data_IF_204703495183
#
_entry.id   IF_204703495183
#
_cell.length_a   1.000
_cell.length_b   1.000
_cell.length_c   1.000
_cell.angle_alpha   90.00
_cell.angle_beta   90.00
_cell.angle_gamma   90.00
#
_symmetry.space_group_name_H-M   'P 1'
#
loop_
_entity.id
_entity.type
_entity.pdbx_description
1 polymer ?
#
# COMPACT_ATOMS: atom_id res chain seq x y z
N UNK A 1 7.47 6.63 -29.83
CA UNK A 1 7.60 7.50 -28.84
C UNK A 1 6.81 8.88 -28.25
N UNK A 2 5.26 8.52 -29.25
CA UNK A 2 4.57 9.80 -28.87
C UNK A 2 3.12 8.81 -27.66
N UNK A 3 3.49 7.13 -28.01
CA UNK A 3 1.84 6.98 -27.23
C UNK A 3 2.79 6.40 -25.89
N UNK A 4 4.08 6.67 -25.68
CA UNK A 4 4.19 6.89 -24.29
C UNK A 4 4.61 7.95 -23.27
N UNK A 5 4.60 9.07 -24.35
CA UNK A 5 3.92 10.20 -23.35
C UNK A 5 2.45 10.75 -23.53
N UNK A 6 1.92 10.03 -24.16
CA UNK A 6 0.10 10.07 -24.43
C UNK A 6 -0.17 9.05 -23.13
N UNK A 7 0.18 7.89 -23.04
CA UNK A 7 -0.19 6.61 -22.20
C UNK A 7 0.41 7.50 -20.59
N UNK A 8 1.60 8.53 -19.90
CA UNK A 8 1.62 8.67 -18.93
C UNK A 8 0.44 10.09 -18.44
N UNK A 9 0.36 10.57 -19.44
CA UNK A 9 -0.35 11.64 -19.21
C UNK A 9 -2.16 11.07 -18.72
N UNK A 10 -2.55 9.85 -19.71
CA UNK A 10 -3.90 9.46 -19.32
C UNK A 10 -3.83 8.73 -18.84
N UNK A 11 -3.29 7.76 -18.02
CA UNK A 11 -2.38 6.48 -17.36
C UNK A 11 -3.72 6.52 -16.32
N UNK A 12 -4.26 7.51 -15.71
CA UNK A 12 -4.95 7.78 -14.68
C UNK A 12 -4.38 7.68 -13.32
N UNK A 13 -2.90 7.43 -13.11
CA UNK A 13 -1.72 7.69 -12.18
C UNK A 13 -1.79 9.05 -12.08
N UNK A 14 -1.28 9.49 -10.49
CA UNK A 14 -0.92 10.66 -9.98
C UNK A 14 0.43 11.42 -11.19
N UNK A 15 0.71 12.26 -11.44
CA UNK A 15 1.72 13.05 -12.12
C UNK A 15 3.19 12.76 -10.93
N UNK A 16 4.01 11.75 -10.86
CA UNK A 16 5.26 12.01 -10.19
C UNK A 16 5.69 12.92 -10.01
N UNK A 17 5.70 13.93 -11.24
CA UNK A 17 7.29 15.08 -11.36
C UNK A 17 6.21 16.29 -9.80
N UNK A 18 4.61 16.78 -10.52
CA UNK A 18 3.89 17.52 -9.71
C UNK A 18 3.86 16.77 -8.25
N UNK A 19 3.71 15.90 -8.11
CA UNK A 19 3.94 15.28 -6.69
C UNK A 19 5.27 15.45 -5.80
N UNK A 20 5.96 15.21 -6.15
CA UNK A 20 7.67 15.58 -6.09
C UNK A 20 7.79 17.03 -6.03
N UNK A 21 7.86 17.76 -7.03
CA UNK A 21 7.99 19.42 -7.19
C UNK A 21 6.92 20.25 -5.82
N UNK A 22 5.45 19.20 -5.51
CA UNK A 22 5.17 19.96 -3.97
C UNK A 22 5.55 19.60 -3.18
N UNK A 23 6.20 18.42 -2.96
CA UNK A 23 6.97 17.53 -1.89
C UNK A 23 8.37 18.66 -1.78
N UNK A 24 9.21 19.00 -2.79
CA UNK A 24 9.92 19.99 -2.37
C UNK A 24 9.62 21.02 -2.15
N UNK A 25 8.57 21.71 -2.27
CA UNK A 25 8.48 23.14 -1.89
C UNK A 25 7.90 23.02 -0.72
N UNK A 26 7.11 22.18 0.04
CA UNK A 26 7.20 21.98 1.29
C UNK A 26 8.21 21.48 2.11
N UNK A 27 9.32 21.77 1.83
CA UNK A 27 10.77 21.79 2.70
C UNK A 27 11.27 22.92 2.76
N UNK A 28 10.25 24.32 2.31
CA UNK A 28 10.84 25.41 2.62
C UNK A 28 10.46 25.78 3.70
N UNK A 29 9.01 24.89 4.42
CA UNK A 29 8.71 25.66 5.86
C UNK A 29 9.81 24.96 6.73
N UNK A 30 10.12 25.41 7.53
CA UNK A 30 10.76 25.33 8.47
C UNK A 30 10.25 23.94 9.58
N UNK A 31 11.07 22.90 10.04
CA UNK A 31 10.60 21.90 10.91
C UNK A 31 10.51 22.34 12.29
N UNK A 32 11.00 23.18 12.54
CA UNK A 32 10.74 24.42 13.92
C UNK A 32 8.91 24.31 13.98
N UNK A 33 8.04 24.86 12.71
CA UNK A 33 7.22 25.24 12.80
C UNK A 33 6.16 23.55 13.38
N UNK A 34 6.53 22.98 12.42
CA UNK A 34 5.67 21.56 12.86
C UNK A 34 6.38 20.89 14.40
N UNK A 35 7.27 21.47 14.88
CA UNK A 35 7.57 20.74 16.19
C UNK A 35 6.51 21.89 17.09
N UNK A 36 6.89 22.99 17.39
CA UNK A 36 5.77 23.95 17.63
C UNK A 36 4.51 23.23 17.95
N UNK A 37 3.80 22.97 17.15
CA UNK A 37 2.97 22.63 16.77
C UNK A 37 2.29 21.15 17.19
N UNK A 38 2.81 20.31 16.88
CA UNK A 38 2.75 18.86 17.45
C UNK A 38 1.56 18.55 18.56
N UNK A 39 2.42 19.31 19.98
CA UNK A 39 1.23 19.45 20.97
C UNK A 39 -0.33 19.38 20.63
N UNK A 40 -0.51 20.88 20.07
CA UNK A 40 -1.83 21.01 19.97
C UNK A 40 -2.21 20.38 18.89
N UNK A 41 -1.68 19.96 18.09
CA UNK A 41 -2.27 18.33 16.64
C UNK A 41 -2.39 16.88 17.63
N UNK A 42 -1.96 16.77 18.75
CA UNK A 42 -1.91 15.58 19.58
C UNK A 42 -3.22 15.87 20.07
N UNK A 43 -3.24 17.16 20.55
CA UNK A 43 -4.64 17.62 21.45
C UNK A 43 -5.92 17.49 20.96
N UNK A 44 -6.08 18.19 19.81
CA UNK A 44 -6.46 18.08 18.62
C UNK A 44 -7.52 16.41 18.20
N UNK A 45 -6.24 15.59 17.91
CA UNK A 45 -6.88 14.32 18.05
C UNK A 45 -7.87 13.71 18.97
N UNK A 46 -7.55 14.34 20.20
CA UNK A 46 -8.12 13.54 21.46
C UNK A 46 -9.50 14.48 21.45
N UNK A 47 -9.88 15.43 20.91
CA UNK A 47 -11.25 16.21 20.81
C UNK A 47 -12.04 15.10 19.77
N UNK A 48 -11.21 14.64 19.07
CA UNK A 48 -11.88 14.13 17.70
C UNK A 48 -13.18 13.17 18.26
N UNK A 49 -14.66 13.08 17.67
CA UNK A 49 -15.40 12.23 18.14
C UNK A 49 -15.02 10.75 17.24
N UNK A 50 -14.12 10.05 16.73
CA UNK A 50 -13.37 8.58 16.60
C UNK A 50 -12.02 8.96 17.23
N UNK A 51 -12.15 9.25 17.70
CA UNK A 51 -10.71 9.60 18.81
C UNK A 51 -10.46 7.56 19.83
N UNK A 52 -11.38 7.46 19.80
CA UNK A 52 -11.47 5.85 20.10
C UNK A 52 -10.84 4.67 18.86
N UNK A 53 -11.33 4.68 17.91
CA UNK A 53 -11.25 4.66 16.33
C UNK A 53 -9.94 4.88 16.01
N UNK A 54 -9.50 5.97 16.22
CA UNK A 54 -7.69 6.72 16.19
C UNK A 54 -6.87 5.72 17.03
N UNK A 55 -7.26 5.42 18.17
CA UNK A 55 -6.31 4.47 19.27
C UNK A 55 -6.45 2.86 18.50
N UNK A 56 -7.27 2.24 18.57
CA UNK A 56 -7.76 1.28 17.71
C UNK A 56 -6.48 1.08 16.78
N UNK A 57 -6.43 1.59 15.63
CA UNK A 57 -5.40 1.75 14.48
C UNK A 57 -4.11 2.16 14.92
N UNK A 58 -3.69 3.04 15.94
CA UNK A 58 -2.39 2.71 16.17
C UNK A 58 -2.58 1.46 17.33
N UNK A 59 -3.43 1.17 17.92
CA UNK A 59 -2.83 -0.22 18.26
C UNK A 59 -2.73 -1.31 17.06
N UNK A 60 -3.23 -1.54 16.39
CA UNK A 60 -3.20 -1.84 15.03
C UNK A 60 -1.77 -2.20 13.85
N UNK A 61 -1.14 -0.24 13.83
CA UNK A 61 -0.12 -0.52 13.09
C UNK A 61 0.97 -0.91 14.09
N UNK A 62 1.29 -0.45 15.32
CA UNK A 62 2.23 -0.82 16.58
C UNK A 62 1.54 -1.78 17.56
N UNK A 63 1.63 -3.08 17.75
CA UNK A 63 1.44 -3.99 17.99
C UNK A 63 2.38 -4.20 19.63
N UNK A 64 3.23 -3.46 19.99
CA UNK A 64 4.35 -3.04 20.94
C UNK A 64 3.65 -2.48 21.96
N UNK A 65 3.65 -3.01 23.29
CA UNK A 65 2.78 -2.12 23.99
C UNK A 65 3.72 -2.05 25.57
N UNK A 66 4.99 -2.86 25.57
CA UNK A 66 6.03 -2.91 26.80
C UNK A 66 7.19 -1.96 26.56
N UNK A 67 7.89 -0.99 27.41
CA UNK A 67 9.05 -0.74 27.19
C UNK A 67 9.86 -1.33 26.43
N UNK A 68 10.90 -0.35 25.61
CA UNK A 68 11.69 -1.24 24.81
C UNK A 68 13.10 -0.16 24.81
N UNK A 69 14.14 -0.65 24.67
CA UNK A 69 15.47 -0.12 24.27
C UNK A 69 16.07 0.30 22.77
N UNK A 70 16.06 1.15 22.39
CA UNK A 70 16.68 1.47 21.19
C UNK A 70 18.54 1.67 21.11
N UNK A 71 18.84 1.35 19.96
CA UNK A 71 20.12 0.56 20.24
C UNK A 71 20.67 2.81 19.87
N UNK A 72 22.00 2.68 20.33
CA UNK A 72 23.07 4.00 20.09
C UNK A 72 23.76 3.85 19.39
N UNK A 73 24.53 2.72 18.37
CA UNK A 73 24.77 2.48 17.48
C UNK A 73 24.45 3.31 16.50
N UNK A 74 25.09 4.29 15.28
CA UNK A 74 24.13 3.90 14.34
C UNK A 74 24.88 3.45 12.86
N UNK A 75 23.55 2.70 12.12
CA UNK A 75 23.89 1.42 10.80
C UNK A 75 23.00 1.96 9.92
N UNK A 76 23.91 1.21 8.87
CA UNK A 76 23.08 1.63 7.48
C UNK A 76 23.28 0.24 6.69
N UNK A 77 22.28 -0.56 6.84
CA UNK A 77 22.37 -1.54 6.42
C UNK A 77 22.23 -1.71 4.69
N UNK A 78 22.57 -2.59 3.54
CA UNK A 78 21.63 -2.50 2.33
C UNK A 78 22.68 -4.19 2.05
N UNK A 79 20.87 -4.34 1.56
CA UNK A 79 20.84 -6.06 1.02
C UNK A 79 20.80 -5.78 -0.52
N UNK A 80 20.48 -7.00 -1.34
CA UNK A 80 20.24 -6.86 -2.00
C UNK A 80 18.54 -6.38 -2.76
N UNK A 81 17.30 -6.72 -1.70
CA UNK A 81 16.18 -6.20 -1.81
C UNK A 81 15.92 -5.20 -0.69
N UNK A 82 16.69 -4.65 0.48
CA UNK A 82 16.30 -4.38 1.67
C UNK A 82 17.58 -3.15 2.46
N UNK A 83 16.99 -2.19 3.03
CA UNK A 83 17.97 -1.30 3.36
C UNK A 83 16.98 -0.84 5.01
N UNK A 84 18.21 -1.18 6.04
CA UNK A 84 17.87 -0.92 7.36
C UNK A 84 18.64 0.32 8.11
N UNK A 85 17.81 1.41 8.29
CA UNK A 85 18.54 2.74 8.75
C UNK A 85 18.48 2.39 10.46
N UNK A 86 19.42 2.75 11.09
CA UNK A 86 18.91 3.02 12.86
C UNK A 86 20.03 3.90 12.92
N UNK A 87 19.56 5.15 13.81
CA UNK A 87 20.44 6.27 14.18
C UNK A 87 19.13 7.57 14.16
N UNK A 88 19.92 8.66 14.35
CA UNK A 88 18.72 9.90 15.06
C UNK A 88 18.22 10.57 13.36
N UNK A 89 16.94 10.74 13.95
CA UNK A 89 15.92 11.48 13.13
C UNK A 89 16.75 12.43 12.34
N UNK A 90 17.28 13.65 12.57
CA UNK A 90 18.58 14.57 12.26
C UNK A 90 19.58 14.04 10.82
N UNK A 91 19.92 12.79 11.01
CA UNK A 91 21.22 12.43 10.41
C UNK A 91 20.84 11.53 9.34
N UNK A 92 19.59 11.41 8.90
CA UNK A 92 19.50 10.65 7.71
C UNK A 92 19.10 11.85 6.48
N UNK A 93 19.88 11.37 5.39
CA UNK A 93 19.81 12.05 4.09
C UNK A 93 18.94 11.76 3.16
N UNK A 94 18.78 12.44 2.14
CA UNK A 94 17.36 12.26 1.17
C UNK A 94 18.36 10.87 0.05
N UNK A 95 19.93 11.12 -0.28
CA UNK A 95 20.61 10.40 -1.00
C UNK A 95 20.21 8.86 -0.07
N UNK A 96 20.15 8.52 0.89
CA UNK A 96 19.91 7.25 1.58
C UNK A 96 19.00 6.45 1.01
N UNK A 97 17.84 6.96 0.61
CA UNK A 97 16.23 6.26 0.33
C UNK A 97 16.07 6.83 -1.02
N UNK A 98 14.84 5.86 -1.06
CA UNK A 98 14.09 6.38 -2.97
C UNK A 98 13.30 7.48 -2.15
N UNK A 99 13.36 8.34 -3.55
CA UNK A 99 12.64 9.72 -3.11
C UNK A 99 11.40 9.39 -2.44
N UNK A 100 10.60 8.98 -3.09
CA UNK A 100 8.82 8.59 -2.40
C UNK A 100 9.39 8.44 -0.67
N UNK A 101 10.10 7.51 -0.30
CA UNK A 101 9.97 6.92 1.17
C UNK A 101 10.88 8.32 1.77
N UNK A 102 11.67 8.84 1.39
CA UNK A 102 12.22 10.29 2.27
C UNK A 102 11.10 10.87 2.43
N UNK A 103 10.04 11.36 1.08
CA UNK A 103 9.09 12.44 2.01
C UNK A 103 8.11 12.24 2.54
N UNK A 104 7.66 10.62 2.59
CA UNK A 104 6.77 10.34 3.28
C UNK A 104 7.44 9.58 4.80
N UNK A 105 8.30 9.10 4.98
CA UNK A 105 8.83 9.69 6.16
C UNK A 105 9.12 10.89 6.91
N UNK A 106 9.64 11.92 5.79
CA UNK A 106 9.95 13.18 5.94
C UNK A 106 8.77 14.16 6.79
N UNK A 107 7.54 13.92 5.82
CA UNK A 107 6.26 13.96 6.64
C UNK A 107 5.85 14.15 7.95
N UNK A 108 6.09 12.63 8.47
CA UNK A 108 5.79 12.88 9.76
C UNK A 108 7.07 12.57 10.94
N UNK A 109 8.37 12.46 10.55
CA UNK A 109 9.30 12.60 11.43
C UNK A 109 10.11 14.32 11.99
N UNK A 110 9.42 14.81 11.13
CA UNK A 110 9.99 17.09 11.36
C UNK A 110 9.26 17.02 12.13
N UNK A 111 8.15 16.25 12.76
CA UNK A 111 7.18 16.93 13.94
C UNK A 111 8.17 16.38 15.21
N UNK A 112 8.81 16.19 15.17
CA UNK A 112 9.97 14.93 16.18
C UNK A 112 11.25 15.90 16.51
N UNK A 113 11.90 16.56 17.67
CA UNK A 113 13.21 16.16 17.95
C UNK A 113 14.42 15.56 17.18
N UNK A 114 15.23 16.26 16.61
CA UNK A 114 15.86 15.18 15.49
C UNK A 114 16.78 14.66 16.19
N UNK A 115 17.07 14.66 17.42
CA UNK A 115 18.18 13.71 18.05
C UNK A 115 17.39 12.36 18.28
N UNK A 116 15.82 11.69 18.33
CA UNK A 116 15.32 11.09 18.59
C UNK A 116 16.00 9.61 17.69
N UNK A 117 16.31 8.94 18.13
CA UNK A 117 16.60 7.44 17.68
C UNK A 117 15.48 6.98 17.09
N UNK A 118 15.72 6.29 15.49
CA UNK A 118 14.43 4.93 15.40
C UNK A 118 15.44 3.99 14.29
N UNK A 119 14.45 3.21 14.11
CA UNK A 119 14.84 2.05 13.30
C UNK A 119 14.38 2.02 12.02
N UNK A 120 14.41 1.93 10.53
CA UNK A 120 13.78 2.55 9.70
C UNK A 120 14.39 1.56 8.08
N UNK A 121 12.71 0.42 7.74
CA UNK A 121 13.55 -0.66 6.93
C UNK A 121 12.04 -0.25 5.79
N UNK A 122 12.60 0.93 4.90
CA UNK A 122 11.68 0.93 3.58
C UNK A 122 11.93 -0.04 2.89
N UNK A 123 10.48 0.02 1.69
CA UNK A 123 10.29 -1.13 0.84
C UNK A 123 9.42 -2.09 1.24
N UNK A 124 9.91 -3.08 0.37
CA UNK A 124 9.16 -4.14 0.24
C UNK A 124 10.05 -5.05 1.51
N UNK A 125 9.10 -5.33 2.66
CA UNK A 125 10.07 -5.98 4.06
C UNK A 125 9.05 -7.11 3.98
N UNK A 126 9.74 -8.52 3.95
CA UNK A 126 9.18 -9.87 3.66
C UNK A 126 9.87 -10.61 4.84
N UNK A 127 10.28 -9.96 5.85
CA UNK A 127 10.88 -10.59 6.88
C UNK A 127 10.63 -9.36 8.38
N UNK A 128 10.30 -10.29 9.65
CA UNK A 128 10.23 -9.37 10.89
C UNK A 128 11.33 -8.97 11.49
N UNK A 129 11.31 -7.85 11.09
CA UNK A 129 12.67 -7.08 12.22
C UNK A 129 13.04 -7.84 13.81
N UNK A 130 14.12 -7.70 13.71
CA UNK A 130 14.98 -8.21 15.21
C UNK A 130 13.92 -7.30 16.31
N UNK A 131 13.76 -6.02 16.34
CA UNK A 131 13.94 -4.43 16.66
C UNK A 131 12.75 -4.15 16.85
N UNK A 132 12.04 -3.53 17.44
CA UNK A 132 10.68 -2.54 16.77
C UNK A 132 11.42 -1.54 15.29
N UNK A 133 10.86 -1.47 14.21
CA UNK A 133 10.95 -1.12 13.26
C UNK A 133 10.15 -0.44 12.50
N UNK A 134 10.29 0.48 11.89
CA UNK A 134 9.35 0.98 11.16
C UNK A 134 9.37 0.87 9.86
N UNK A 135 8.20 0.47 9.16
CA UNK A 135 8.00 -0.42 7.88
C UNK A 135 7.07 0.23 7.02
N UNK A 136 7.24 -0.04 5.86
CA UNK A 136 5.99 -0.27 4.81
C UNK A 136 5.38 -0.95 4.94
N UNK A 137 5.60 -1.90 4.80
CA UNK A 137 4.55 -3.76 5.03
C UNK A 137 5.35 -4.52 6.13
N UNK A 138 4.95 -5.46 6.58
CA UNK A 138 4.92 -6.44 6.83
C UNK A 138 4.12 -7.66 6.78
N UNK A 139 4.56 -8.59 7.41
CA UNK A 139 3.73 -10.48 6.86
C UNK A 139 2.90 -10.18 7.97
N UNK A 140 2.17 -11.04 7.52
CA UNK A 140 0.43 -11.20 8.14
C UNK A 140 0.60 -12.65 8.97
N UNK A 141 1.97 -12.78 9.77
CA UNK A 141 2.06 -14.08 10.17
C UNK A 141 1.79 -13.60 11.96
N UNK A 142 2.14 -14.54 12.75
CA UNK A 142 2.15 -14.41 14.45
C UNK A 142 2.87 -13.60 14.68
N UNK A 143 4.43 -13.75 14.44
CA UNK A 143 5.62 -13.16 14.58
C UNK A 143 5.47 -11.70 13.61
N UNK A 144 4.96 -10.99 14.56
CA UNK A 144 5.34 -9.70 13.72
C UNK A 144 4.93 -8.19 14.40
N UNK A 145 5.38 -8.54 15.37
CA UNK A 145 5.31 -7.29 16.29
C UNK A 145 6.73 -6.39 16.13
N UNK A 146 7.24 -6.73 15.86
CA UNK A 146 8.47 -5.54 15.78
C UNK A 146 8.17 -4.57 14.76
N UNK A 147 7.19 -5.16 13.53
CA UNK A 147 6.63 -4.27 12.27
C UNK A 147 6.01 -2.85 12.79
N UNK A 148 6.38 -2.20 12.75
CA UNK A 148 5.37 -1.00 12.85
C UNK A 148 4.96 -0.14 11.79
N UNK A 149 4.11 0.11 11.59
CA UNK A 149 3.59 0.19 10.31
C UNK A 149 3.24 1.98 9.94
N UNK A 150 4.14 2.33 9.19
CA UNK A 150 3.36 3.74 8.75
C UNK A 150 3.09 4.63 7.21
N UNK A 151 2.49 5.21 7.03
CA UNK A 151 1.81 5.06 5.63
C UNK A 151 2.97 5.55 4.15
N UNK A 152 3.50 4.78 4.01
CA UNK A 152 5.03 4.94 3.37
C UNK A 152 4.66 4.72 1.28
N UNK A 153 5.30 4.82 0.46
CA UNK A 153 5.27 4.95 -1.00
C UNK A 153 3.74 5.24 -1.17
N UNK A 154 3.01 6.36 -0.58
CA UNK A 154 1.65 7.15 -0.60
C UNK A 154 1.51 6.73 -2.21
N UNK A 155 2.25 7.69 -2.95
CA UNK A 155 2.12 8.43 -4.08
C UNK A 155 1.68 7.11 -4.82
N UNK A 156 2.13 5.74 -4.62
CA UNK A 156 2.03 4.29 -5.95
C UNK A 156 1.10 3.78 -5.28
N UNK A 157 0.83 3.54 -3.85
CA UNK A 157 -0.32 2.78 -3.70
C UNK A 157 -1.82 3.17 -2.82
N UNK A 158 -1.58 5.05 -2.43
CA UNK A 158 -2.85 5.33 -2.01
C UNK A 158 -3.44 6.42 -2.62
N UNK A 159 -3.49 5.82 -4.55
CA UNK A 159 -4.12 6.26 -4.80
C UNK A 159 -6.26 5.79 -5.37
N UNK A 160 -7.27 6.34 -5.46
CA UNK A 160 -8.58 5.81 -5.76
C UNK A 160 -8.85 6.27 -6.95
N UNK A 161 -9.92 5.43 -7.52
CA UNK A 161 -10.64 5.89 -8.54
C UNK A 161 -11.83 6.71 -7.68
N UNK A 162 -12.70 7.50 -8.99
CA UNK A 162 -14.14 7.66 -9.51
C UNK A 162 -14.53 6.92 -10.50
N UNK A 163 -15.12 5.33 -10.13
CA UNK A 163 -15.47 4.72 -11.08
C UNK A 163 -17.04 4.92 -11.77
N UNK A 164 -17.61 5.19 -12.87
CA UNK A 164 -18.79 5.56 -12.83
C UNK A 164 -19.82 4.71 -13.67
N UNK A 165 -18.63 3.91 -14.41
CA UNK A 165 -19.20 2.46 -15.32
C UNK A 165 -19.69 1.14 -14.65
N UNK A 166 -21.26 1.08 -14.12
CA UNK A 166 -21.78 -0.01 -13.38
C UNK A 166 -21.23 -1.20 -13.42
N UNK A 167 -21.49 -1.84 -12.69
CA UNK A 167 -20.52 -3.43 -12.71
C UNK A 167 -21.35 -4.21 -13.74
N UNK A 168 -22.61 -4.13 -14.21
CA UNK A 168 -23.44 -4.86 -14.92
C UNK A 168 -23.06 -4.60 -16.31
N UNK A 169 -22.95 -3.23 -16.58
CA UNK A 169 -21.92 -2.49 -18.21
C UNK A 169 -20.84 -2.81 -18.32
N UNK A 170 -19.94 -3.49 -17.32
CA UNK A 170 -18.73 -4.40 -17.66
C UNK A 170 -18.31 -5.60 -18.45
N UNK A 171 -17.53 -5.56 -18.87
CA UNK A 171 -17.11 -7.00 -19.82
C UNK A 171 -17.05 -8.30 -19.10
N UNK A 172 -17.33 -9.09 -19.18
CA UNK A 172 -17.45 -10.44 -18.51
C UNK A 172 -16.15 -11.16 -18.48
N UNK A 173 -15.06 -10.47 -18.33
CA UNK A 173 -13.91 -10.76 -18.57
C UNK A 173 -13.20 -10.22 -16.96
N UNK A 174 -11.80 -11.13 -16.40
CA UNK A 174 -10.91 -10.56 -15.71
C UNK A 174 -9.37 -9.58 -16.17
N UNK A 175 -8.94 -8.58 -15.66
CA UNK A 175 -7.61 -8.20 -16.55
C UNK A 175 -6.82 -8.30 -15.28
N UNK A 176 -5.85 -8.94 -16.15
CA UNK A 176 -4.05 -8.32 -15.32
C UNK A 176 -3.36 -7.71 -16.46
N UNK A 177 -2.65 -6.94 -15.61
CA UNK A 177 -1.55 -6.04 -16.61
C UNK A 177 -0.05 -5.68 -15.07
N UNK A 178 0.33 -6.54 -15.35
CA UNK A 178 1.24 -6.84 -13.84
C UNK A 178 2.85 -6.69 -14.26
N UNK A 179 4.22 -7.32 -13.72
CA UNK A 179 5.14 -7.41 -13.78
C UNK A 179 5.32 -9.16 -12.62
N UNK A 180 5.64 -9.70 -13.40
CA UNK A 180 5.89 -10.76 -12.79
C UNK A 180 6.96 -11.06 -10.94
N UNK A 181 8.33 -10.59 -11.75
CA UNK A 181 9.36 -10.27 -11.08
C UNK A 181 9.36 -11.19 -9.91
N UNK A 182 9.72 -12.47 -10.88
CA UNK A 182 10.10 -13.90 -9.51
C UNK A 182 8.73 -14.37 -8.90
N UNK A 183 7.44 -13.77 -8.70
CA UNK A 183 6.31 -14.30 -8.44
C UNK A 183 5.49 -15.71 -8.51
N UNK A 184 6.37 -16.70 -7.91
CA UNK A 184 5.52 -17.67 -8.15
C UNK A 184 3.56 -17.69 -8.83
N UNK A 185 2.68 -16.99 -7.88
CA UNK A 185 1.87 -16.65 -7.92
C UNK A 185 1.57 -15.72 -9.11
N UNK A 186 2.15 -14.71 -9.43
CA UNK A 186 1.60 -14.69 -10.80
C UNK A 186 2.29 -14.93 -12.04
N UNK A 187 3.48 -15.93 -11.81
CA UNK A 187 3.79 -16.73 -12.91
C UNK A 187 2.68 -18.03 -12.84
N UNK A 188 1.89 -18.92 -12.04
CA UNK A 188 1.37 -19.47 -12.09
C UNK A 188 -0.24 -18.77 -12.90
N UNK A 189 -0.41 -18.22 -12.06
CA UNK A 189 -1.49 -17.20 -13.09
C UNK A 189 -1.63 -17.18 -14.59
N UNK A 190 -0.27 -16.72 -15.28
CA UNK A 190 -0.32 -16.58 -16.45
C UNK A 190 0.04 -17.68 -17.27
N UNK A 191 0.52 -18.81 -16.47
CA UNK A 191 0.33 -19.99 -16.96
C UNK A 191 -1.00 -20.89 -17.05
N UNK A 192 -2.12 -20.71 -16.61
CA UNK A 192 -3.51 -21.17 -16.60
C UNK A 192 -4.14 -20.59 -17.78
N UNK A 193 -4.01 -18.41 -17.24
CA UNK A 193 -5.26 -18.25 -18.00
C UNK A 193 -4.58 -17.49 -18.77
N UNK A 194 -3.27 -16.89 -19.13
CA UNK A 194 -3.00 -16.64 -20.81
C UNK A 194 -3.84 -16.84 -22.03
N UNK A 195 -4.66 -16.03 -22.84
CA UNK A 195 -5.14 -16.51 -23.82
C UNK A 195 -6.61 -17.04 -23.68
N UNK A 196 -7.21 -17.05 -22.29
CA UNK A 196 -7.99 -18.04 -21.26
C UNK A 196 -9.66 -16.92 -22.02
N UNK A 197 -10.25 -17.05 -22.65
CA UNK A 197 -11.65 -16.19 -22.56
C UNK A 197 -12.39 -15.37 -21.94
N UNK A 198 -11.86 -15.95 -20.59
CA UNK A 198 -12.52 -14.84 -19.66
C UNK A 198 -11.75 -14.02 -18.46
N UNK A 199 -10.24 -13.77 -19.07
CA UNK A 199 -8.99 -13.72 -18.98
C UNK A 199 -8.19 -13.18 -19.83
N UNK A 200 -8.50 -11.15 -19.81
CA UNK A 200 -7.25 -10.56 -20.43
C UNK A 200 -6.30 -10.43 -19.92
N UNK A 201 -4.84 -11.13 -19.71
CA UNK A 201 -3.78 -11.45 -18.61
C UNK A 201 -2.51 -11.07 -19.60
N UNK A 202 -1.52 -10.03 -19.18
CA UNK A 202 -0.34 -10.39 -19.26
C UNK A 202 0.64 -9.39 -18.61
N UNK A 203 2.02 -9.52 -19.22
CA UNK A 203 3.04 -8.74 -18.85
C UNK A 203 3.44 -7.38 -19.49
N UNK A 204 3.92 -6.44 -18.51
CA UNK A 204 3.85 -5.04 -19.28
C UNK A 204 5.51 -4.63 -18.89
N UNK A 205 6.05 -4.30 -19.50
CA UNK A 205 7.28 -3.36 -19.45
C UNK A 205 8.35 -4.57 -19.06
N UNK A 206 9.59 -4.11 -19.04
CA UNK A 206 10.63 -4.80 -19.39
C UNK A 206 10.70 -6.06 -17.84
N UNK A 207 10.64 -7.04 -17.93
CA UNK A 207 10.25 -8.26 -17.17
C UNK A 207 11.48 -9.08 -17.81
N UNK A 208 12.67 -9.60 -17.37
CA UNK A 208 13.44 -10.59 -18.10
C UNK A 208 13.21 -11.33 -17.32
N UNK A 209 13.23 -12.79 -18.04
CA UNK A 209 12.88 -14.06 -17.82
C UNK A 209 11.50 -14.58 -18.21
N UNK A 210 11.14 -13.36 -18.56
CA UNK A 210 9.38 -13.89 -19.18
C UNK A 210 9.55 -14.40 -20.65
N UNK A 211 8.26 -15.03 -20.79
CA UNK A 211 8.18 -15.62 -22.18
C UNK A 211 7.67 -14.58 -22.90
N UNK A 212 7.92 -14.44 -24.41
CA UNK A 212 7.81 -13.00 -25.16
C UNK A 212 6.34 -13.59 -25.57
N UNK A 213 5.68 -14.11 -25.70
CA UNK A 213 4.12 -14.19 -25.83
C UNK A 213 3.15 -13.98 -24.51
N UNK A 214 3.63 -13.88 -23.86
CA UNK A 214 2.98 -12.87 -22.45
C UNK A 214 3.10 -11.47 -22.36
N UNK A 215 3.86 -11.03 -23.39
CA UNK A 215 3.99 -9.51 -23.14
C UNK A 215 2.80 -8.75 -23.97
N UNK A 216 2.59 -7.91 -22.99
CA UNK A 216 1.24 -7.35 -23.49
C UNK A 216 1.45 -5.59 -23.84
N UNK A 217 0.51 -4.87 -24.33
CA UNK A 217 0.74 -3.74 -23.82
C UNK A 217 0.26 -2.89 -22.73
N UNK A 218 0.29 -1.98 -21.92
CA UNK A 218 -0.20 -1.40 -20.72
C UNK A 218 -1.36 -1.19 -21.14
N UNK A 219 -2.43 -0.95 -20.28
CA UNK A 219 -3.29 -0.20 -20.04
C UNK A 219 -3.39 0.50 -19.08
N UNK A 220 -4.03 1.91 -19.12
CA UNK A 220 -4.68 2.81 -18.11
C UNK A 220 -5.34 2.37 -17.14
N UNK A 221 -5.32 3.00 -15.89
CA UNK A 221 -6.88 2.29 -15.00
C UNK A 221 -8.35 2.98 -15.99
N UNK A 222 -8.44 3.44 -16.69
CA UNK A 222 -9.72 3.64 -17.42
C UNK A 222 -10.05 2.51 -17.99
N UNK A 223 -9.13 1.68 -18.83
CA UNK A 223 -9.19 0.33 -19.69
C UNK A 223 -9.17 -0.40 -18.68
N UNK A 224 -8.85 -0.51 -17.87
CA UNK A 224 -9.18 -1.55 -16.68
C UNK A 224 -10.39 -1.28 -15.99
N UNK A 225 -11.16 -0.33 -15.91
CA UNK A 225 -12.57 0.24 -15.15
C UNK A 225 -13.08 -0.72 -16.29
N UNK A 226 -12.67 -0.94 -17.55
CA UNK A 226 -13.91 -1.83 -18.30
C UNK A 226 -14.45 -2.87 -17.60
N UNK A 227 -13.51 -3.63 -17.53
CA UNK A 227 -13.58 -4.95 -17.19
C UNK A 227 -14.36 -5.26 -15.54
N UNK A 228 -15.42 -6.47 -15.37
CA UNK A 228 -16.06 -7.03 -14.33
C UNK A 228 -14.87 -6.76 -13.03
N UNK A 229 -13.88 -7.66 -13.22
CA UNK A 229 -13.28 -8.42 -12.41
C UNK A 229 -11.35 -8.01 -13.47
N UNK A 230 -10.44 -7.16 -11.57
CA UNK A 230 -9.46 -7.02 -11.82
C UNK A 230 -8.60 -7.82 -11.08
N UNK A 231 -7.63 -8.03 -11.55
CA UNK A 231 -6.93 -9.10 -11.03
C UNK A 231 -5.88 -8.47 -9.92
N UNK A 232 -5.38 -8.79 -8.72
CA UNK A 232 -4.62 -8.19 -7.46
C UNK A 232 -4.16 -8.76 -6.42
N UNK A 233 -2.73 -10.14 -7.35
CA UNK A 233 -2.21 -11.02 -6.77
C UNK A 233 -0.60 -10.05 -6.29
N UNK A 234 -0.46 -10.48 -5.12
CA UNK A 234 1.27 -9.95 -4.80
C UNK A 234 2.19 -10.36 -5.32
N UNK A 235 3.17 -9.34 -5.19
CA UNK A 235 4.27 -9.34 -6.01
C UNK A 235 5.31 -10.35 -5.29
N UNK A 236 6.65 -9.09 -5.23
CA UNK A 236 7.23 -9.26 -4.11
C UNK A 236 6.92 -8.85 -2.43
N UNK A 237 5.78 -7.99 -2.42
CA UNK A 237 4.56 -7.74 -1.35
C UNK A 237 3.49 -6.94 -2.05
N UNK A 238 1.99 -6.42 -1.09
CA UNK A 238 1.32 -6.01 -1.64
C UNK A 238 0.81 -5.84 -2.97
N UNK A 239 -0.13 -6.12 -3.41
CA UNK A 239 -0.50 -5.46 -4.83
C UNK A 239 -0.82 -4.25 -5.03
N UNK A 240 0.00 -3.75 -5.27
CA UNK A 240 -0.08 -1.90 -5.97
C UNK A 240 -1.43 -1.42 -6.29
N UNK A 241 -2.11 -2.34 -6.84
CA UNK A 241 -3.86 -1.64 -7.48
C UNK A 241 -4.43 -2.16 -6.50
N UNK A 242 -4.26 -2.86 -5.50
CA UNK A 242 -5.72 -3.21 -4.94
C UNK A 242 -6.38 -2.22 -4.44
N UNK A 243 -5.88 -1.18 -3.56
CA UNK A 243 -6.73 -0.02 -3.33
C UNK A 243 -7.23 0.81 -4.33
N UNK A 244 -7.00 0.73 -5.67
CA UNK A 244 -7.72 1.51 -6.36
C UNK A 244 -8.75 0.72 -7.08
N UNK A 245 -8.51 -0.19 -7.03
CA UNK A 245 -9.78 -1.48 -7.43
C UNK A 245 -10.74 -1.71 -6.42
N UNK A 246 -10.65 -1.50 -5.52
CA UNK A 246 -11.41 -1.80 -4.39
C UNK A 246 -12.21 -0.33 -4.19
N UNK A 247 -11.84 0.80 -4.90
CA UNK A 247 -12.03 1.90 -4.96
C UNK A 247 -13.36 2.09 -6.07
N UNK A 248 -13.15 0.96 -7.07
CA UNK A 248 -13.84 0.94 -8.50
C UNK A 248 -15.58 0.41 -8.18
N UNK A 249 -15.83 0.47 -9.68
CA UNK A 249 -17.34 -0.73 -9.54
C UNK A 249 -16.53 -1.89 -10.43
N UNK A 250 -15.29 -2.41 -10.13
CA UNK A 250 -14.85 -3.51 -10.74
C UNK A 250 -14.75 -4.46 -9.40
N UNK A 251 -14.60 -5.77 -9.14
CA UNK A 251 -14.13 -6.58 -8.30
C UNK A 251 -12.81 -6.84 -8.34
N UNK A 252 -12.15 -6.40 -7.00
CA UNK A 252 -10.87 -7.44 -6.67
C UNK A 252 -11.03 -8.61 -6.79
N UNK A 253 -9.87 -9.46 -7.72
CA UNK A 253 -10.18 -11.55 -6.90
C UNK A 253 -8.42 -11.06 -7.12
N UNK A 254 -7.95 -12.00 -5.69
CA UNK A 254 -7.02 -12.20 -5.38
C UNK A 254 -6.94 -13.17 -4.59
N UNK A 255 -5.68 -13.64 -4.33
CA UNK A 255 -5.58 -15.02 -3.45
C UNK A 255 -5.46 -14.28 -1.59
N UNK A 256 -5.85 -14.90 -1.11
CA UNK A 256 -5.64 -14.28 0.77
C UNK A 256 -4.55 -13.39 0.88
N UNK A 257 -4.50 -12.25 1.61
CA UNK A 257 -3.05 -11.12 1.31
C UNK A 257 -1.97 -11.92 2.76
N UNK A 258 -0.57 -12.01 2.10
CA UNK A 258 -0.11 -12.43 2.51
C UNK A 258 1.05 -11.51 3.86
N UNK A 259 0.80 -10.51 3.64
CA UNK A 259 1.45 -9.52 3.62
C UNK A 259 0.15 -7.98 3.60
N UNK A 260 0.66 -7.02 4.53
CA UNK A 260 -0.08 -6.10 4.85
C UNK A 260 0.54 -4.67 4.92
N UNK A 261 -0.27 -3.12 4.50
CA UNK A 261 0.37 -2.29 4.97
C UNK A 261 -0.62 -1.30 5.08
N UNK A 262 -0.44 -0.16 5.45
CA UNK A 262 -0.93 1.01 6.40
C UNK A 262 -2.69 0.88 5.95
N UNK A 263 -2.71 0.21 4.53
CA UNK A 263 -4.42 0.05 4.42
C UNK A 263 -4.96 -1.27 5.16
N UNK A 264 -4.15 -1.86 6.20
CA UNK A 264 -4.35 -3.19 6.79
C UNK A 264 -5.40 -4.50 5.92
N UNK A 265 -4.12 -5.00 5.28
CA UNK A 265 -4.83 -6.18 4.49
C UNK A 265 -5.43 -7.28 5.28
N UNK A 266 -4.95 -7.28 6.48
CA UNK A 266 -5.22 -8.42 6.90
C UNK A 266 -6.26 -8.10 7.77
N UNK A 267 -7.66 -7.08 7.98
CA UNK A 267 -8.57 -6.91 7.84
C UNK A 267 -9.43 -6.92 6.92
N UNK A 268 -9.20 -7.30 5.80
CA UNK A 268 -9.92 -8.24 4.51
C UNK A 268 -10.82 -8.74 4.71
N UNK A 269 -12.15 -8.82 4.84
CA UNK A 269 -12.70 -10.57 4.78
C UNK A 269 -12.85 -11.15 3.12
N UNK A 270 -12.48 -12.06 3.33
CA UNK A 270 -12.91 -12.85 1.59
C UNK A 270 -14.52 -13.35 1.84
N UNK A 271 -15.12 -12.85 0.02
CA UNK A 271 -15.86 -12.73 -0.36
C UNK A 271 -17.22 -11.85 0.16
N UNK A 272 -16.51 -10.97 0.93
CA UNK A 272 -17.25 -9.65 1.28
C UNK A 272 -16.40 -8.35 0.84
N UNK A 273 -15.61 -8.18 1.34
CA UNK A 273 -14.81 -7.03 0.23
C UNK A 273 -14.04 -7.03 -0.64
N UNK A 274 -13.65 -8.57 -1.31
CA UNK A 274 -13.13 -9.05 -2.09
C UNK A 274 -13.26 -10.13 -3.00
N UNK A 275 -13.29 -10.98 -4.22
CA UNK A 275 -13.30 -12.05 -4.38
C UNK A 275 -11.93 -12.81 -4.17
N UNK A 276 -12.34 -14.39 -3.03
CA UNK A 276 -10.97 -14.61 -2.83
C UNK A 276 -10.66 -15.91 -3.58
N UNK A 277 -9.66 -16.16 -4.31
CA UNK A 277 -8.88 -16.62 -5.12
C UNK A 277 -8.15 -18.25 -4.20
N UNK A 278 -8.28 -19.71 -4.42
CA UNK A 278 -6.92 -20.33 -4.27
C UNK A 278 -5.65 -20.24 -5.17
N UNK A 279 -4.40 -19.88 -3.75
CA UNK A 279 -3.25 -20.29 -4.92
C UNK A 279 -2.78 -20.32 -5.62
N UNK A 280 -3.98 -21.96 -5.98
CA UNK A 280 -3.64 -22.92 -7.24
C UNK A 280 -4.99 -22.49 -8.72
N UNK A 281 -5.42 -21.62 -8.05
CA UNK A 281 -6.36 -21.05 -8.89
C UNK A 281 -7.75 -22.22 -9.46
N UNK A 282 -7.82 -23.19 -8.86
CA UNK A 282 -8.82 -24.14 -9.58
C UNK A 282 -10.09 -23.97 -9.36
N UNK A 283 -10.67 -22.54 -8.32
CA UNK A 283 -11.76 -22.10 -8.16
C UNK A 283 -11.92 -20.74 -9.24
N UNK A 284 -10.41 -20.31 -9.77
CA UNK A 284 -11.08 -19.32 -10.41
C UNK A 284 -12.11 -18.59 -11.23
N UNK A 285 -12.51 -19.84 -12.34
CA UNK A 285 -13.67 -19.37 -13.66
C UNK A 285 -14.66 -19.50 -12.82
N UNK A 286 -15.22 -20.62 -11.31
CA UNK A 286 -16.12 -20.90 -11.28
C UNK A 286 -16.59 -19.07 -10.62
N UNK A 287 -15.83 -18.76 -9.47
CA UNK A 287 -15.65 -17.34 -9.07
C UNK A 287 -16.62 -16.60 -9.79
N UNK A 288 -15.61 -16.34 -11.28
CA UNK A 288 -15.86 -14.94 -12.10
C UNK A 288 -17.19 -15.51 -12.92
N UNK A 289 -17.73 -16.94 -13.13
CA UNK A 289 -19.02 -17.51 -13.55
C UNK A 289 -20.07 -16.81 -12.39
N UNK A 290 -19.82 -17.05 -11.25
CA UNK A 290 -20.84 -16.93 -10.41
C UNK A 290 -20.97 -15.97 -10.32
N UNK A 291 -20.34 -14.65 -10.09
CA UNK A 291 -20.50 -13.12 -9.85
C UNK A 291 -21.34 -12.55 -11.40
N UNK A 292 -20.58 -13.37 -12.43
CA UNK A 292 -21.68 -13.09 -13.75
C UNK A 292 -22.68 -12.87 -13.46
N UNK A 293 -23.38 -14.27 -13.25
CA UNK A 293 -24.81 -14.54 -13.62
C UNK A 293 -25.48 -14.19 -12.25
N UNK A 294 -24.92 -13.65 -10.79
CA UNK A 294 -25.28 -12.93 -9.94
C UNK A 294 -24.60 -11.46 -9.24
N UNK A 295 -24.99 -10.56 -10.26
CA UNK A 295 -24.56 -9.49 -10.21
C UNK A 295 -24.65 -8.51 -9.18
N UNK A 296 -26.00 -8.67 -8.36
CA UNK A 296 -26.53 -8.15 -7.60
C UNK A 296 -25.37 -8.59 -5.93
N UNK A 297 -24.87 -10.10 -5.90
CA UNK A 297 -23.71 -10.58 -5.60
C UNK A 297 -22.16 -9.71 -5.14
N UNK A 298 -21.91 -9.56 -6.56
CA UNK A 298 -20.83 -8.54 -6.82
C UNK A 298 -21.14 -7.15 -6.53
N UNK A 299 -22.21 -6.84 -6.76
CA UNK A 299 -22.78 -5.32 -6.39
C UNK A 299 -22.87 -5.14 -4.86
N UNK A 300 -22.87 -6.33 -4.16
CA UNK A 300 -22.83 -5.94 -2.44
C UNK A 300 -21.08 -6.49 -2.13
N UNK A 301 -20.52 -6.88 -2.76
CA UNK A 301 -18.65 -6.88 -2.70
C UNK A 301 -18.26 -5.79 -2.56
N UNK A 302 -18.77 -5.24 -3.80
CA UNK A 302 -18.03 -3.90 -4.13
C UNK A 302 -18.75 -2.78 -3.32
N UNK A 303 -19.95 -2.88 -2.71
CA UNK A 303 -20.49 -1.97 -1.51
C UNK A 303 -19.52 -2.03 -0.18
N UNK A 304 -19.50 -2.77 0.51
CA UNK A 304 -18.53 -3.16 1.30
C UNK A 304 -17.01 -2.66 1.08
N UNK A 305 -16.21 -2.81 0.13
CA UNK A 305 -15.39 -2.31 -0.80
C UNK A 305 -15.27 -0.97 -0.70
N UNK A 306 -16.10 -0.37 -0.71
CA UNK A 306 -16.12 1.31 -0.97
C UNK A 306 -16.24 1.69 0.71
N UNK A 307 -17.14 0.87 1.57
CA UNK A 307 -17.09 0.97 3.06
C UNK A 307 -15.81 1.06 3.28
N UNK A 308 -15.19 -0.20 3.03
CA UNK A 308 -14.08 -0.17 3.64
C UNK A 308 -12.55 0.43 2.81
N UNK A 309 -13.04 1.08 2.08
CA UNK A 309 -11.94 1.98 1.18
C UNK A 309 -12.45 3.31 2.02
N UNK A 310 -13.21 3.95 2.55
CA UNK A 310 -14.30 5.13 2.81
C UNK A 310 -12.74 5.75 4.07
N UNK A 311 -12.78 5.05 5.15
CA UNK A 311 -11.93 5.07 6.25
C UNK A 311 -10.59 5.60 6.16
N UNK A 312 -10.22 5.36 4.97
CA UNK A 312 -8.59 6.04 4.75
C UNK A 312 -8.90 7.28 3.91
N UNK A 313 -10.07 8.19 3.35
CA UNK A 313 -10.00 9.19 3.08
C UNK A 313 -10.13 10.32 4.01
N UNK A 314 -10.15 10.06 5.17
CA UNK A 314 -10.04 11.55 6.09
C UNK A 314 -8.34 11.88 6.10
N UNK A 315 -8.44 12.85 5.22
CA UNK A 315 -6.40 13.21 5.61
C UNK A 315 -6.19 13.65 6.28
N UNK A 316 -6.96 14.37 7.35
CA UNK A 316 -6.22 14.78 8.91
C UNK A 316 -6.59 13.33 9.94
N UNK A 317 -7.36 12.75 9.75
CA UNK A 317 -7.29 11.45 10.52
C UNK A 317 -5.98 10.68 10.22
N UNK A 318 -5.91 10.34 8.96
CA UNK A 318 -4.07 9.59 8.62
C UNK A 318 -2.85 10.47 8.83
N UNK A 319 -3.23 11.74 8.76
CA UNK A 319 -1.96 12.84 9.59
C UNK A 319 -1.95 12.36 10.85
N UNK A 320 -2.76 12.71 11.44
CA UNK A 320 -3.10 12.03 13.19
C UNK A 320 -2.47 10.89 13.44
N UNK A 321 -3.37 9.91 12.50
CA UNK A 321 -2.56 8.49 12.89
C UNK A 321 -1.13 8.04 12.85
N UNK A 322 -0.39 8.51 11.65
CA UNK A 322 1.10 8.51 11.33
C UNK A 322 1.80 9.47 12.85
N UNK A 323 1.27 10.37 13.29
CA UNK A 323 2.15 11.29 14.25
C UNK A 323 1.53 10.42 16.11
N UNK A 324 0.50 9.43 15.57
CA UNK A 324 0.10 8.94 17.14
C UNK A 324 0.97 7.65 17.05
N UNK A 325 0.82 6.71 15.85
CA UNK A 325 2.59 5.94 15.75
C UNK A 325 3.66 6.25 16.15
N UNK A 326 3.97 7.45 15.70
CA UNK A 326 5.50 7.81 16.25
C UNK A 326 5.58 8.64 17.42
N UNK A 327 4.44 8.96 17.99
CA UNK A 327 4.27 9.14 19.66
C UNK A 327 4.62 8.12 20.19
N UNK A 328 3.87 7.16 19.95
CA UNK A 328 3.60 5.92 20.77
C UNK A 328 5.29 4.85 20.97
N UNK A 329 5.76 5.40 19.73
CA UNK A 329 7.08 4.61 18.93
C UNK A 329 8.58 5.05 20.15
N UNK A 330 8.27 6.80 20.29
CA UNK A 330 9.33 7.21 21.26
C UNK A 330 8.66 6.91 22.17
N UNK A 331 7.22 7.05 23.31
CA UNK A 331 7.15 6.33 24.18
C UNK A 331 8.14 5.52 24.94
N UNK A 332 7.58 4.42 23.74
CA UNK A 332 7.79 3.49 24.39
C UNK A 332 9.54 2.89 24.49
N UNK A 333 9.92 3.58 23.40
CA UNK A 333 11.81 3.91 23.37
C UNK A 333 11.99 4.01 24.66
N UNK A 334 11.44 5.11 25.51
CA UNK A 334 11.74 5.20 26.48
C UNK A 334 12.11 7.15 25.85
N UNK A 335 12.41 7.82 24.85
CA UNK A 335 12.72 8.85 24.50
C UNK A 335 11.82 9.92 24.66
N UNK A 336 10.89 9.59 24.70
CA UNK A 336 9.70 10.90 25.24
C UNK A 336 9.12 10.88 26.67
#
# INVERSE_FOLDING_TARGET
MSDHLFYKLRSGKPVKFLNFLQKFIGLAIPDAYYRSRRKSMLEAARKRPDYEYLKQRVDYYMRITSPWTISMEDKLTRDRSWIHYMGALGDYRRKMFHTAYYFDQHDVTRWFPPRLRWNFCPGDVYFTPKEPTIVKSRLLSEDNMNSVVLKLDKLRHFMYVYDTKPFREKKDCAIFRGKIRQSRLRTAFLQRFFGHPMCDCGVVGRNEGCPEEWMTDKKTIREHLDYKFIIALEGNDVASNLKWVMSSNSLAVMTRPTCETWFMEGQLIPDYHYVEVKEDFSDFEDKLKYYIAYPEKAEEIIAHAHEYVSQFRDNKREELLQLMVMQRYFETSGQL
#
